data_IF_934082978114
#
_entry.id   IF_934082978114
#
_cell.length_a   1.000
_cell.length_b   1.000
_cell.length_c   1.000
_cell.angle_alpha   90.00
_cell.angle_beta   90.00
_cell.angle_gamma   90.00
#
_symmetry.space_group_name_H-M   'P 1'
#
loop_
_entity.id
_entity.type
_entity.pdbx_description
1 polymer ?
#
# COMPACT_ATOMS: atom_id res chain seq x y z
N UNK A 1 22.19 9.98 -12.49
CA UNK A 1 22.51 11.26 -12.22
C UNK A 1 21.98 11.74 -10.43
N UNK A 2 21.30 12.01 -10.22
CA UNK A 2 20.69 12.59 -8.45
C UNK A 2 21.51 11.94 -7.96
N UNK A 3 20.90 10.69 -7.99
CA UNK A 3 21.61 9.52 -6.65
C UNK A 3 23.35 9.79 -6.65
N UNK A 4 23.98 9.67 -7.96
CA UNK A 4 25.78 9.82 -8.12
C UNK A 4 26.28 10.88 -7.71
N UNK A 5 25.07 12.48 -7.59
CA UNK A 5 25.50 13.32 -6.85
C UNK A 5 25.51 13.24 -5.19
N UNK A 6 24.90 12.38 -4.76
CA UNK A 6 24.43 11.91 -3.36
C UNK A 6 22.99 13.05 -2.90
N UNK A 7 22.43 13.08 -3.71
CA UNK A 7 21.27 14.10 -3.64
C UNK A 7 19.87 13.63 -3.14
N UNK A 8 19.81 12.32 -3.47
CA UNK A 8 18.94 11.16 -3.31
C UNK A 8 19.19 9.56 -3.40
N UNK A 9 18.77 9.05 -2.26
CA UNK A 9 19.84 7.35 -2.05
C UNK A 9 18.50 6.50 -2.34
N UNK A 10 17.30 7.11 -2.79
CA UNK A 10 16.16 6.47 -3.30
C UNK A 10 15.42 6.76 -4.30
N UNK A 11 14.66 6.13 -4.92
CA UNK A 11 13.30 7.02 -5.58
C UNK A 11 12.32 6.08 -5.69
N UNK A 12 11.12 6.26 -6.27
CA UNK A 12 9.98 5.67 -6.35
C UNK A 12 8.65 6.36 -7.48
N UNK A 13 8.00 5.58 -7.65
CA UNK A 13 6.53 5.76 -8.22
C UNK A 13 5.25 6.41 -7.86
N UNK A 14 4.60 7.18 -8.14
CA UNK A 14 3.26 7.26 -7.55
C UNK A 14 2.36 7.22 -8.34
N UNK A 15 1.47 6.60 -7.97
CA UNK A 15 0.46 6.17 -8.65
C UNK A 15 -0.74 6.61 -8.63
N UNK A 16 -2.44 6.45 -9.54
CA UNK A 16 -3.59 5.88 -8.91
C UNK A 16 -4.01 4.84 -9.61
N UNK A 17 -4.09 4.33 -10.72
CA UNK A 17 -4.97 2.66 -11.17
C UNK A 17 -3.75 2.36 -11.71
N UNK A 18 -2.69 2.76 -12.30
CA UNK A 18 -1.61 1.54 -13.14
C UNK A 18 -1.29 0.05 -12.53
N UNK A 19 -1.68 0.14 -10.82
CA UNK A 19 -1.13 -1.06 -10.12
C UNK A 19 -2.24 -1.62 -9.99
N UNK A 20 -3.89 -1.43 -9.89
CA UNK A 20 -4.66 -1.57 -9.64
C UNK A 20 -5.94 -2.41 -10.28
N UNK A 21 -5.42 -2.02 -11.83
CA UNK A 21 -6.29 -2.33 -13.04
C UNK A 21 -6.01 -3.33 -13.95
N UNK A 22 -6.57 -4.53 -14.37
CA UNK A 22 -5.93 -5.62 -15.18
C UNK A 22 -5.38 -5.03 -16.24
N UNK A 23 -4.52 -6.55 -16.66
CA UNK A 23 -3.15 -6.00 -17.81
C UNK A 23 -4.16 -5.95 -19.39
N UNK A 24 -5.59 -5.91 -19.35
CA UNK A 24 -5.77 -5.34 -20.38
C UNK A 24 -5.88 -3.94 -20.70
N UNK A 25 -5.77 -3.25 -19.73
CA UNK A 25 -6.20 -1.84 -18.96
C UNK A 25 -5.14 -0.99 -20.19
N UNK A 26 -5.33 0.34 -20.85
CA UNK A 26 -4.13 0.92 -21.40
C UNK A 26 -3.09 1.44 -20.16
N UNK A 27 -3.98 1.52 -19.12
CA UNK A 27 -3.22 2.73 -18.14
C UNK A 27 -2.42 1.33 -17.08
N UNK A 28 -2.75 -0.33 -17.11
CA UNK A 28 -1.69 -1.20 -16.73
C UNK A 28 -0.12 -1.11 -16.97
N UNK A 29 0.24 -1.20 -15.74
CA UNK A 29 2.12 -1.06 -15.30
C UNK A 29 1.87 -2.50 -14.62
N UNK A 30 3.02 -2.94 -15.17
CA UNK A 30 4.23 -4.32 -14.48
C UNK A 30 5.42 -4.05 -13.90
N UNK A 31 4.83 -4.32 -12.25
CA UNK A 31 5.85 -3.97 -11.28
C UNK A 31 7.48 -4.40 -11.41
N UNK A 32 7.21 -5.93 -11.98
CA UNK A 32 8.30 -6.66 -12.19
C UNK A 32 9.04 -6.17 -13.22
N UNK A 33 8.30 -5.81 -14.77
CA UNK A 33 9.31 -5.06 -16.16
C UNK A 33 9.48 -4.09 -15.36
N UNK A 34 9.03 -3.14 -14.36
CA UNK A 34 9.30 -1.13 -14.02
C UNK A 34 11.00 -1.89 -12.98
N UNK A 35 11.10 -2.88 -12.44
CA UNK A 35 12.38 -3.01 -11.65
C UNK A 35 13.51 -3.99 -12.49
N UNK A 36 12.81 -4.86 -13.44
CA UNK A 36 14.01 -4.88 -14.55
C UNK A 36 14.27 -4.16 -15.10
N UNK A 37 13.28 -3.02 -15.49
CA UNK A 37 14.18 -1.82 -16.85
C UNK A 37 15.18 -1.04 -15.65
N UNK A 38 14.48 -0.88 -14.05
CA UNK A 38 15.47 0.03 -13.29
C UNK A 38 16.83 -0.66 -13.11
N UNK A 39 16.81 -1.87 -13.02
CA UNK A 39 17.88 -3.00 -13.13
C UNK A 39 18.94 -2.69 -14.10
N UNK A 40 18.14 -2.85 -15.46
CA UNK A 40 18.90 -2.84 -16.94
C UNK A 40 19.95 -1.46 -17.35
N UNK A 41 19.34 -0.12 -15.98
CA UNK A 41 19.74 1.06 -16.31
C UNK A 41 20.67 1.15 -15.40
N UNK A 42 20.31 0.90 -14.24
CA UNK A 42 21.20 0.91 -12.24
C UNK A 42 22.02 0.23 -12.31
N UNK A 43 21.91 -0.85 -12.81
CA UNK A 43 22.56 -2.22 -12.16
C UNK A 43 21.72 -3.05 -10.61
N UNK A 44 22.17 -3.75 -10.26
CA UNK A 44 21.59 -4.29 -9.22
C UNK A 44 21.61 -3.33 -8.05
N UNK A 45 21.72 -2.55 -7.91
CA UNK A 45 21.81 -1.51 -6.96
C UNK A 45 21.20 -0.07 -7.27
N UNK A 46 20.04 -0.77 -8.30
CA UNK A 46 19.10 0.86 -8.82
C UNK A 46 18.57 1.12 -7.68
N UNK A 47 18.64 2.42 -7.60
CA UNK A 47 17.68 3.31 -6.30
C UNK A 47 15.80 2.92 -6.63
N UNK A 48 15.45 2.62 -7.61
CA UNK A 48 14.10 2.20 -7.15
C UNK A 48 13.54 1.61 -6.19
N UNK A 49 12.69 2.37 -5.32
CA UNK A 49 12.78 1.59 -3.92
C UNK A 49 11.22 1.33 -3.35
N UNK A 50 10.26 2.41 -3.80
CA UNK A 50 9.05 2.61 -3.77
C UNK A 50 8.20 2.66 -4.30
N UNK A 51 6.70 2.58 -4.06
CA UNK A 51 5.60 2.71 -5.66
C UNK A 51 4.77 3.16 -4.16
N UNK A 52 3.84 4.26 -4.56
CA UNK A 52 2.52 4.54 -4.05
C UNK A 52 1.28 4.41 -4.54
N UNK A 53 -0.34 4.17 -4.04
CA UNK A 53 -0.98 3.67 -4.44
C UNK A 53 -1.71 3.78 -3.54
N UNK A 54 -3.14 4.07 -4.38
CA UNK A 54 -5.06 3.96 -3.13
C UNK A 54 -4.57 2.72 -2.79
N UNK A 55 -5.19 2.64 -1.16
CA UNK A 55 -5.62 1.92 -0.46
C UNK A 55 -6.14 1.83 0.85
N UNK A 56 -7.12 1.26 1.06
CA UNK A 56 -7.91 1.45 2.05
C UNK A 56 -9.03 -0.08 1.75
N UNK A 57 -10.14 -0.14 2.64
CA UNK A 57 -10.70 -1.25 2.85
C UNK A 57 -11.79 -1.24 2.01
N UNK A 58 -12.07 -0.55 1.38
CA UNK A 58 -12.67 -0.21 0.27
C UNK A 58 -12.12 0.18 -1.28
N UNK A 59 -10.91 -0.18 -1.05
CA UNK A 59 -9.89 0.15 -2.12
C UNK A 59 -9.05 -1.14 -2.32
N UNK A 60 -9.26 -2.18 -1.83
CA UNK A 60 -8.64 -3.37 -1.89
C UNK A 60 -7.79 -4.04 -2.76
N UNK A 61 -8.16 -3.38 -4.12
CA UNK A 61 -7.61 -4.24 -4.82
C UNK A 61 -6.12 -4.49 -4.77
N UNK A 62 -5.46 -3.82 -4.14
CA UNK A 62 -3.65 -3.44 -4.05
C UNK A 62 -3.78 -5.36 -3.39
N UNK A 63 -4.34 -5.46 -2.67
CA UNK A 63 -4.34 -6.39 -1.53
C UNK A 63 -5.25 -8.09 -2.40
N UNK A 64 -6.35 -7.38 -2.99
CA UNK A 64 -6.64 -9.03 -3.50
C UNK A 64 -6.79 -9.38 -4.88
N UNK A 65 -6.77 -7.92 -5.61
CA UNK A 65 -6.68 -8.27 -7.52
C UNK A 65 -5.08 -8.92 -7.57
N UNK A 66 -4.92 -10.08 -8.48
CA UNK A 66 -3.95 -11.06 -8.91
C UNK A 66 -3.69 -10.35 -10.54
N UNK A 67 -3.58 -9.04 -10.38
CA UNK A 67 -3.24 -8.49 -11.46
C UNK A 67 -1.82 -8.33 -11.45
N UNK A 68 -1.14 -8.90 -11.26
CA UNK A 68 0.16 -8.47 -11.63
C UNK A 68 0.89 -10.41 -11.52
N UNK A 69 1.85 -10.06 -11.82
CA UNK A 69 2.61 -11.67 -12.34
C UNK A 69 4.21 -11.49 -12.05
N UNK A 70 4.39 -12.32 -11.52
CA UNK A 70 6.05 -12.30 -10.62
C UNK A 70 6.31 -13.73 -10.52
N UNK A 71 7.94 -14.35 -11.86
CA UNK A 71 8.13 -15.57 -11.83
C UNK A 71 7.02 -16.39 -12.80
N UNK A 72 6.14 -15.44 -13.58
CA UNK A 72 5.38 -16.25 -14.12
C UNK A 72 4.01 -16.75 -13.32
N UNK A 73 3.83 -16.18 -12.08
CA UNK A 73 2.50 -16.51 -11.30
C UNK A 73 2.04 -15.09 -10.83
N UNK A 74 1.02 -15.45 -10.79
CA UNK A 74 0.33 -14.46 -10.57
C UNK A 74 -0.52 -14.12 -9.29
N UNK A 75 0.02 -12.68 -9.26
CA UNK A 75 0.03 -12.02 -7.52
C UNK A 75 -0.64 -10.75 -7.45
N UNK A 76 -0.60 -10.54 -6.30
CA UNK A 76 -1.55 -8.89 -6.36
C UNK A 76 -0.22 -8.05 -6.29
N UNK A 77 -0.83 -6.34 -6.22
CA UNK A 77 0.61 -5.66 -6.56
C UNK A 77 1.01 -5.60 -4.85
N UNK A 78 0.38 -5.68 -3.97
CA UNK A 78 1.42 -5.83 -2.10
C UNK A 78 2.20 -7.20 -2.38
N UNK A 79 1.86 -8.40 -2.80
CA UNK A 79 2.38 -9.54 -3.13
C UNK A 79 3.74 -9.76 -4.05
N UNK A 80 3.43 -8.55 -5.01
CA UNK A 80 4.32 -8.37 -5.79
C UNK A 80 5.86 -7.50 -5.35
N UNK A 81 5.02 -6.67 -4.63
CA UNK A 81 6.21 -5.69 -4.29
C UNK A 81 7.11 -6.31 -3.01
N UNK A 82 6.46 -7.05 -1.86
CA UNK A 82 7.25 -8.09 -1.17
C UNK A 82 8.15 -8.80 -1.50
N UNK A 83 8.00 -9.32 -3.12
CA UNK A 83 8.66 -10.32 -3.41
C UNK A 83 9.92 -9.90 -4.41
N UNK A 84 9.89 -8.00 -4.96
CA UNK A 84 10.81 -7.99 -5.80
C UNK A 84 11.62 -6.97 -4.41
N UNK A 85 11.20 -6.88 -3.50
CA UNK A 85 12.01 -5.74 -2.47
C UNK A 85 11.55 -4.41 -2.60
N UNK A 86 10.21 -3.75 -2.81
CA UNK A 86 9.52 -2.53 -3.00
C UNK A 86 8.78 -2.48 -1.87
N UNK A 87 9.04 -1.35 -1.47
CA UNK A 87 8.35 -0.81 -0.13
C UNK A 87 6.61 0.39 -0.74
N UNK A 88 6.06 0.09 -0.37
CA UNK A 88 4.84 0.28 -0.89
C UNK A 88 4.31 1.61 0.10
N UNK A 89 4.03 2.76 -0.38
CA UNK A 89 3.06 3.67 0.66
C UNK A 89 1.95 3.86 -0.45
N UNK A 90 0.84 3.66 0.99
CA UNK A 90 -0.48 4.07 0.51
C UNK A 90 -1.07 5.47 0.62
N UNK A 91 -1.98 6.04 -0.31
CA UNK A 91 -2.39 7.44 -0.51
C UNK A 91 -4.29 6.82 -0.17
N UNK A 92 -5.06 7.89 0.33
CA UNK A 92 -6.65 7.64 0.68
C UNK A 92 -6.81 6.89 1.88
N UNK A 93 -6.11 6.87 2.65
CA UNK A 93 -6.23 5.75 3.90
C UNK A 93 -7.94 6.03 3.99
N UNK A 94 -8.28 7.62 4.05
CA UNK A 94 -9.82 7.67 4.79
C UNK A 94 -10.93 7.79 3.56
N UNK A 95 -10.40 7.99 2.34
CA UNK A 95 -11.20 8.29 1.42
C UNK A 95 -11.55 9.57 1.49
N UNK A 96 -10.97 10.40 1.53
CA UNK A 96 -11.30 11.80 2.20
C UNK A 96 -12.08 12.13 3.25
N UNK A 97 -12.32 11.02 4.22
CA UNK A 97 -12.83 11.60 5.64
C UNK A 97 -14.21 10.55 5.14
N UNK A 98 -14.96 10.30 4.12
CA UNK A 98 -15.90 9.36 4.05
C UNK A 98 -15.42 7.71 4.38
N UNK A 99 -14.65 7.35 4.39
CA UNK A 99 -14.63 5.88 5.11
C UNK A 99 -14.77 6.07 6.87
N UNK A 100 -14.70 7.12 7.09
CA UNK A 100 -15.19 7.35 8.38
C UNK A 100 -16.18 7.36 9.11
N UNK A 101 -17.45 7.65 8.31
CA UNK A 101 -18.80 7.77 8.26
C UNK A 101 -19.76 6.41 8.99
N UNK A 102 -20.33 6.49 9.88
CA UNK A 102 -21.24 5.43 10.64
C UNK A 102 -21.51 4.40 9.23
N UNK A 103 -21.61 3.14 9.43
CA UNK A 103 -21.38 1.84 8.99
C UNK A 103 -20.91 1.76 7.24
N UNK A 104 -19.91 2.49 7.24
CA UNK A 104 -19.33 2.40 5.60
C UNK A 104 -17.74 1.76 6.00
N UNK A 105 -17.40 1.55 6.93
CA UNK A 105 -16.18 0.73 7.01
C UNK A 105 -16.47 0.17 8.00
N UNK A 106 -15.87 -1.83 7.82
CA UNK A 106 -16.44 -2.65 9.27
C UNK A 106 -16.01 -3.06 10.02
N UNK A 107 -16.47 -3.06 10.90
CA UNK A 107 -15.94 -2.83 12.18
C UNK A 107 -15.25 -4.31 12.89
N UNK A 108 -14.28 -4.62 13.35
CA UNK A 108 -13.85 -5.76 13.47
C UNK A 108 -12.76 -5.31 14.74
N UNK A 109 -12.84 -4.64 15.25
CA UNK A 109 -12.31 -3.96 16.84
C UNK A 109 -12.84 -3.12 17.34
N UNK A 110 -12.55 -2.53 19.02
CA UNK A 110 -12.82 -1.39 19.56
C UNK A 110 -12.24 -0.21 19.21
N UNK A 111 -11.85 -0.11 18.64
CA UNK A 111 -10.78 1.16 17.87
C UNK A 111 -11.63 2.16 17.61
N UNK A 112 -11.44 3.47 17.30
CA UNK A 112 -12.11 4.63 16.35
C UNK A 112 -12.02 4.40 14.82
N UNK A 113 -12.80 4.99 14.51
CA UNK A 113 -12.51 4.56 12.74
C UNK A 113 -11.34 4.90 11.96
N UNK A 114 -10.97 6.33 12.73
CA UNK A 114 -9.19 6.65 12.17
C UNK A 114 -8.29 5.53 12.46
N UNK A 115 -8.50 5.16 13.58
CA UNK A 115 -7.13 3.69 14.02
C UNK A 115 -7.28 2.53 13.90
N UNK A 116 -8.40 2.38 13.29
CA UNK A 116 -9.07 0.60 12.50
C UNK A 116 -8.76 0.75 11.26
N UNK A 117 -9.05 1.88 10.68
CA UNK A 117 -8.38 2.16 9.15
C UNK A 117 -7.09 2.10 9.23
N UNK A 118 -6.41 2.82 9.76
CA UNK A 118 -4.61 2.72 9.61
C UNK A 118 -4.24 1.47 10.13
N UNK A 119 -4.36 0.90 11.30
CA UNK A 119 -4.47 -0.38 11.46
C UNK A 119 -4.61 -1.47 10.60
N UNK A 120 -5.67 -1.97 9.74
CA UNK A 120 -5.49 -2.16 8.78
C UNK A 120 -4.47 -2.11 7.30
N UNK A 121 -4.43 -1.43 7.45
CA UNK A 121 -3.28 -0.89 6.17
C UNK A 121 -1.92 -0.98 6.55
N UNK A 122 -1.80 -0.48 7.85
CA UNK A 122 0.19 -0.84 8.19
C UNK A 122 0.37 -2.64 8.86
N UNK A 123 -1.29 -3.08 8.88
CA UNK A 123 -0.86 -4.76 8.93
C UNK A 123 -0.47 -5.49 7.54
N UNK A 124 -1.23 -4.49 6.55
CA UNK A 124 -0.93 -5.38 5.07
C UNK A 124 0.41 -5.71 4.85
N UNK A 125 -0.02 -6.83 4.55
CA UNK A 125 1.81 -7.12 4.03
C UNK A 125 2.80 -6.07 2.52
N UNK A 126 4.09 -5.88 2.76
CA UNK A 126 5.15 -5.06 2.11
C UNK A 126 4.09 -3.42 2.07
N UNK A 127 3.28 -2.97 2.83
CA UNK A 127 2.91 -1.65 3.32
C UNK A 127 3.80 -1.14 4.31
N UNK A 128 4.72 -0.04 3.91
CA UNK A 128 5.62 0.76 4.92
C UNK A 128 4.61 1.48 5.85
N UNK A 129 4.32 2.37 4.82
CA UNK A 129 3.02 3.12 5.83
C UNK A 129 2.13 3.97 4.78
N UNK A 130 1.00 4.46 5.91
CA UNK A 130 0.09 5.01 5.03
C UNK A 130 0.14 6.63 5.35
N UNK A 131 0.07 7.53 3.49
CA UNK A 131 0.17 8.57 3.67
C UNK A 131 -1.04 9.18 4.57
N UNK A 132 -1.03 10.13 5.30
CA UNK A 132 -2.47 10.81 6.56
C UNK A 132 -2.52 12.24 6.21
N UNK A 133 -3.36 12.85 5.06
CA UNK A 133 -3.40 14.27 5.09
C UNK A 133 -3.84 14.74 6.91
N UNK A 134 -2.93 15.58 7.47
CA UNK A 134 -3.18 15.78 9.11
C UNK A 134 -3.44 17.65 9.11
N UNK A 135 -4.86 17.97 8.96
CA UNK A 135 -4.77 19.86 8.73
C UNK A 135 -5.19 19.98 10.46
N UNK A 136 -5.72 19.36 10.89
CA UNK A 136 -6.23 19.62 12.34
C UNK A 136 -5.10 19.18 13.08
N UNK A 137 -4.74 20.08 14.47
CA UNK A 137 -3.74 19.63 15.40
C UNK A 137 -4.81 18.48 16.20
N UNK A 138 -5.92 17.74 16.56
CA UNK A 138 -6.57 16.86 17.05
C UNK A 138 -6.54 15.93 15.62
N UNK A 139 -6.67 15.70 14.71
CA UNK A 139 -6.26 14.74 14.00
C UNK A 139 -5.31 14.06 14.10
N UNK A 140 -4.26 15.32 14.08
CA UNK A 140 -2.64 14.46 13.97
C UNK A 140 -2.39 13.67 15.28
N UNK A 141 -3.22 14.48 16.52
CA UNK A 141 -2.90 13.77 18.00
C UNK A 141 -3.71 12.40 17.92
N UNK A 142 -5.14 12.36 17.39
CA UNK A 142 -5.57 10.96 17.76
C UNK A 142 -5.08 9.99 16.45
N UNK A 143 -4.72 10.17 14.97
CA UNK A 143 -3.83 9.85 14.05
C UNK A 143 -2.97 9.04 14.77
N UNK A 144 -1.93 9.66 15.42
CA UNK A 144 -0.54 9.48 16.27
C UNK A 144 -0.57 7.76 17.48
N UNK A 145 -1.73 8.07 17.99
CA UNK A 145 -2.26 6.93 18.98
C UNK A 145 -2.17 5.58 18.22
N UNK A 146 -2.16 5.67 16.89
CA UNK A 146 -1.82 4.49 16.58
C UNK A 146 -0.25 3.56 16.52
N UNK A 147 0.38 4.34 16.97
CA UNK A 147 1.60 4.06 16.79
C UNK A 147 1.91 3.28 18.52
N UNK A 148 0.87 3.65 19.30
CA UNK A 148 0.72 2.48 20.64
C UNK A 148 -0.29 1.37 20.51
N UNK A 149 -0.58 1.08 19.01
CA UNK A 149 -1.37 -0.04 18.98
C UNK A 149 -0.22 -1.17 18.01
N UNK A 150 -0.16 -2.43 18.07
CA UNK A 150 0.98 -3.11 17.41
C UNK A 150 -0.21 -3.41 16.00
N UNK A 151 0.56 -3.47 14.76
CA UNK A 151 0.36 -4.78 14.14
C UNK A 151 -0.76 -5.77 14.23
N UNK A 152 -1.81 -6.10 13.54
CA UNK A 152 -1.78 -7.15 13.49
C UNK A 152 -0.91 -8.60 12.74
N UNK A 153 -1.03 -9.64 13.42
CA UNK A 153 -0.09 -10.34 13.03
C UNK A 153 -0.58 -10.87 11.82
N UNK A 154 -0.02 -11.53 11.14
CA UNK A 154 -0.06 -12.05 9.51
C UNK A 154 -1.20 -12.94 9.48
N UNK A 155 -1.44 -13.70 10.24
CA UNK A 155 -2.35 -15.09 10.49
C UNK A 155 -4.11 -14.50 10.60
N UNK A 156 -3.98 -13.52 11.60
CA UNK A 156 -5.04 -12.80 12.48
C UNK A 156 -5.46 -11.41 11.16
N UNK A 157 -4.43 -10.96 10.32
CA UNK A 157 -4.54 -10.42 9.53
C UNK A 157 -5.36 -11.47 8.20
N UNK A 158 -4.78 -12.48 7.73
CA UNK A 158 -5.09 -12.73 6.97
C UNK A 158 -6.76 -13.41 7.04
N UNK A 159 -6.84 -14.04 8.56
CA UNK A 159 -8.37 -14.82 8.90
C UNK A 159 -9.60 -13.62 8.27
N UNK A 160 -8.68 -11.80 9.11
CA UNK A 160 -9.44 -10.77 8.87
C UNK A 160 -10.00 -10.38 7.64
N UNK A 161 -9.13 -10.35 6.57
CA UNK A 161 -9.04 -10.06 5.46
C UNK A 161 -10.75 -11.53 4.62
N UNK A 162 -9.83 -12.79 4.79
CA UNK A 162 -11.23 -13.88 4.87
C UNK A 162 -12.62 -13.56 5.33
N UNK A 163 -12.43 -12.47 6.38
CA UNK A 163 -13.76 -12.68 7.01
C UNK A 163 -14.44 -11.45 6.93
N UNK A 164 -13.76 -10.28 5.79
CA UNK A 164 -14.50 -9.42 5.28
C UNK A 164 -14.62 -9.40 4.10
N UNK A 165 -14.03 -10.30 2.88
CA UNK A 165 -14.69 -10.61 1.64
C UNK A 165 -15.04 -11.84 1.85
N UNK A 166 -16.19 -12.49 2.47
CA UNK A 166 -16.86 -13.19 2.46
C UNK A 166 -18.67 -13.15 2.46
#
# INVERSE_FOLDING_TARGET
>A
QKRDEGKIKFYGMATWECFRVGIENPQYLSLENIVEMAKKIGGNDHGFKFIQLPFNMNYDQALLAKNQSVQNKPVSILESAVTLDIGVFTSVPFMQGRLLSPGVMPEFNELKPSLRALQFIRSSPGVLAPLVGQKLPEHVSENLEIMNIPPINNDDFLALVKKLTS
#
